data_IF_320279062616
#
_entry.id   IF_320279062616
#
_cell.length_a   1.000
_cell.length_b   1.000
_cell.length_c   1.000
_cell.angle_alpha   90.00
_cell.angle_beta   90.00
_cell.angle_gamma   90.00
#
_symmetry.space_group_name_H-M   'P 1'
#
loop_
_entity.id
_entity.type
_entity.pdbx_description
1 polymer ?
#
# COMPACT_ATOMS: atom_id res chain seq x y z
N UNK A 1 -7.22 -16.10 34.13
CA UNK A 1 -5.72 -15.08 34.61
C UNK A 1 -5.44 -14.40 35.16
N UNK A 2 -6.93 -13.43 36.08
CA UNK A 2 -6.92 -12.35 36.86
C UNK A 2 -6.59 -12.84 38.14
N UNK A 3 -7.25 -13.94 38.68
CA UNK A 3 -7.10 -14.55 40.21
C UNK A 3 -5.75 -15.31 40.20
N UNK A 4 -4.73 -16.09 38.75
CA UNK A 4 -3.99 -16.93 39.42
C UNK A 4 -2.61 -15.64 39.57
N UNK A 5 -2.72 -14.28 39.06
CA UNK A 5 -2.40 -13.28 38.90
C UNK A 5 -2.06 -12.49 40.32
N UNK A 6 -3.09 -12.70 40.87
CA UNK A 6 -2.86 -12.13 42.49
C UNK A 6 -2.64 -13.21 43.84
N UNK A 7 -2.88 -14.09 43.33
CA UNK A 7 -2.60 -15.22 43.81
C UNK A 7 -0.74 -15.40 43.76
N UNK A 8 -0.14 -14.93 42.91
CA UNK A 8 1.18 -15.30 42.83
C UNK A 8 2.21 -13.45 42.93
N UNK A 9 1.27 -12.82 43.58
CA UNK A 9 1.71 -11.25 43.93
C UNK A 9 2.28 -10.83 42.47
N UNK A 10 1.73 -11.22 40.98
CA UNK A 10 2.31 -10.79 39.76
C UNK A 10 3.32 -11.61 39.27
N UNK A 11 3.93 -12.40 40.12
CA UNK A 11 4.95 -13.06 40.35
C UNK A 11 5.05 -14.71 39.67
N UNK A 12 4.55 -14.91 38.02
CA UNK A 12 4.36 -16.05 37.51
C UNK A 12 5.42 -17.14 37.50
N UNK A 13 5.19 -18.32 38.28
CA UNK A 13 6.42 -19.69 37.73
C UNK A 13 6.54 -19.83 36.58
N UNK A 14 7.43 -20.21 35.79
CA UNK A 14 7.94 -20.44 34.95
C UNK A 14 7.00 -21.51 33.58
N UNK A 15 6.49 -22.22 34.54
CA UNK A 15 5.49 -23.24 34.30
C UNK A 15 4.21 -22.06 33.35
N UNK A 16 3.94 -21.29 34.37
CA UNK A 16 2.47 -20.80 33.82
C UNK A 16 3.04 -19.86 32.55
N UNK A 17 4.28 -19.39 32.62
CA UNK A 17 4.67 -18.06 31.25
C UNK A 17 4.44 -19.24 30.55
N UNK A 18 4.76 -20.27 30.67
CA UNK A 18 5.27 -20.91 29.06
C UNK A 18 3.80 -21.39 28.75
N UNK A 19 3.25 -21.81 29.48
CA UNK A 19 1.50 -22.58 29.26
C UNK A 19 0.54 -20.98 28.33
N UNK A 20 0.59 -19.63 29.50
CA UNK A 20 0.19 -18.21 29.18
C UNK A 20 1.33 -18.65 27.60
N UNK A 21 2.08 -18.23 27.01
CA UNK A 21 3.36 -17.86 26.21
C UNK A 21 2.58 -19.05 24.83
N UNK A 22 2.08 -20.18 24.80
CA UNK A 22 1.13 -21.19 24.08
C UNK A 22 0.10 -20.92 24.08
N UNK A 23 -0.88 -20.77 25.03
CA UNK A 23 -2.12 -20.39 24.65
C UNK A 23 -2.35 -18.94 23.88
N UNK A 24 -1.53 -17.79 24.05
CA UNK A 24 -1.11 -16.96 23.05
C UNK A 24 -1.08 -17.31 21.69
N UNK A 25 0.37 -17.91 21.75
CA UNK A 25 0.60 -18.58 20.54
C UNK A 25 -0.39 -19.21 19.43
N UNK A 26 -1.83 -19.78 20.18
CA UNK A 26 -2.52 -20.54 19.70
C UNK A 26 -3.57 -19.35 19.66
N UNK A 27 -3.90 -18.40 20.33
CA UNK A 27 -4.71 -17.51 20.06
C UNK A 27 -4.00 -16.57 18.54
N UNK A 28 -2.99 -16.64 17.81
CA UNK A 28 -1.98 -15.88 17.14
C UNK A 28 -1.88 -14.46 17.92
N UNK A 29 -2.29 -14.33 18.91
CA UNK A 29 -1.32 -13.13 19.75
C UNK A 29 0.05 -13.72 19.86
N UNK A 30 1.24 -13.05 18.82
CA UNK A 30 2.58 -13.85 18.49
C UNK A 30 3.50 -12.33 19.43
N UNK A 31 3.05 -11.32 19.03
CA UNK A 31 3.89 -10.47 20.00
C UNK A 31 3.73 -10.70 21.40
N UNK A 32 2.40 -11.03 22.84
CA UNK A 32 2.40 -11.42 23.37
C UNK A 32 2.66 -12.68 24.09
N UNK A 33 2.41 -13.77 23.48
CA UNK A 33 3.21 -14.58 23.39
C UNK A 33 4.44 -14.77 23.85
N UNK A 34 5.41 -13.86 22.46
CA UNK A 34 6.87 -13.49 22.54
C UNK A 34 7.54 -13.42 24.00
N UNK A 35 6.48 -12.02 24.64
CA UNK A 35 6.94 -11.96 25.55
C UNK A 35 6.85 -12.67 26.50
N UNK A 36 5.82 -13.54 26.75
CA UNK A 36 5.73 -14.45 27.84
C UNK A 36 6.72 -15.73 27.56
N UNK A 37 7.03 -16.15 26.81
CA UNK A 37 7.95 -17.01 26.41
C UNK A 37 9.83 -16.61 26.90
N UNK A 38 9.52 -15.55 26.55
CA UNK A 38 11.37 -14.81 26.83
C UNK A 38 11.41 -14.69 28.51
N UNK A 39 9.80 -14.25 29.24
CA UNK A 39 10.01 -13.95 30.56
C UNK A 39 10.09 -15.70 31.48
N UNK A 40 9.74 -16.63 30.73
CA UNK A 40 10.14 -18.04 31.45
C UNK A 40 11.35 -18.41 31.12
N UNK A 41 12.13 -17.63 29.48
CA UNK A 41 13.73 -18.04 29.19
C UNK A 41 14.46 -17.82 30.13
N UNK A 42 14.33 -16.28 30.34
CA UNK A 42 14.91 -15.44 31.68
C UNK A 42 15.06 -16.57 33.37
N UNK A 43 13.92 -17.02 33.59
CA UNK A 43 13.58 -17.75 34.33
C UNK A 43 14.58 -19.22 34.34
N UNK A 44 14.12 -19.85 33.52
CA UNK A 44 14.60 -21.60 33.22
C UNK A 44 15.62 -21.08 31.82
N UNK A 45 16.57 -20.29 31.83
CA UNK A 45 17.66 -20.36 30.24
C UNK A 45 18.32 -22.16 30.00
N UNK A 46 18.40 -22.82 31.02
CA UNK A 46 18.57 -24.15 30.32
C UNK A 46 17.81 -25.11 30.00
N UNK A 47 16.30 -24.50 29.67
CA UNK A 47 15.27 -25.13 29.34
C UNK A 47 15.11 -24.80 27.51
N UNK A 48 15.71 -26.18 27.00
CA UNK A 48 15.22 -26.50 25.60
C UNK A 48 13.80 -26.46 24.60
N UNK A 49 13.14 -26.92 25.94
CA UNK A 49 11.14 -26.61 25.15
C UNK A 49 11.00 -25.36 25.12
N UNK A 50 11.35 -24.84 25.80
CA UNK A 50 11.25 -22.99 25.67
C UNK A 50 11.82 -22.67 24.14
N UNK A 51 12.78 -22.75 23.85
CA UNK A 51 13.83 -22.40 23.02
C UNK A 51 13.16 -23.03 21.94
N UNK A 52 12.96 -24.87 21.63
CA UNK A 52 12.20 -24.50 20.17
C UNK A 52 10.42 -24.49 20.22
N UNK A 53 9.77 -23.97 21.00
CA UNK A 53 8.87 -23.49 21.11
C UNK A 53 8.85 -21.82 20.54
N UNK A 54 9.93 -21.51 20.76
CA UNK A 54 9.62 -20.20 20.38
C UNK A 54 10.26 -19.91 18.77
N UNK A 55 11.62 -20.94 18.54
CA UNK A 55 11.88 -21.28 17.28
C UNK A 55 10.50 -21.68 16.45
N UNK A 56 9.45 -22.61 16.86
CA UNK A 56 8.55 -22.66 16.00
C UNK A 56 7.63 -21.89 15.96
N UNK A 57 7.04 -20.76 16.98
CA UNK A 57 6.17 -19.85 16.68
C UNK A 57 6.62 -18.40 16.02
N UNK A 58 7.99 -18.68 15.66
CA UNK A 58 8.43 -17.31 15.17
C UNK A 58 9.10 -18.19 13.44
N UNK A 59 8.86 -19.31 13.17
CA UNK A 59 8.74 -20.02 11.96
C UNK A 59 7.11 -19.98 11.89
N UNK A 60 6.26 -19.78 12.39
CA UNK A 60 4.60 -19.66 11.81
C UNK A 60 4.65 -18.12 11.66
N UNK A 61 5.11 -17.37 12.10
CA UNK A 61 4.73 -15.91 11.98
C UNK A 61 5.81 -15.63 10.71
N UNK A 62 6.46 -16.17 10.22
CA UNK A 62 7.35 -15.79 9.26
C UNK A 62 6.65 -16.66 7.94
N UNK A 63 5.73 -17.62 7.93
CA UNK A 63 4.93 -18.31 7.06
C UNK A 63 3.63 -17.75 6.64
N UNK A 64 2.83 -17.27 7.90
CA UNK A 64 2.15 -16.26 8.07
C UNK A 64 2.44 -14.78 7.06
N UNK A 65 3.89 -14.14 7.29
CA UNK A 65 3.94 -12.73 6.79
C UNK A 65 4.39 -13.32 5.20
N UNK A 66 5.05 -14.15 4.93
CA UNK A 66 5.15 -14.53 3.67
C UNK A 66 3.67 -14.89 2.67
N UNK A 67 3.33 -15.85 3.09
CA UNK A 67 1.56 -15.72 2.63
C UNK A 67 1.17 -14.30 2.45
N UNK A 68 0.70 -13.34 3.69
CA UNK A 68 0.26 -12.34 3.85
C UNK A 68 0.78 -11.23 2.51
N UNK A 69 1.96 -11.53 2.45
CA UNK A 69 2.82 -10.97 0.96
C UNK A 69 2.41 -11.12 -0.10
N UNK A 70 2.75 -12.84 0.01
CA UNK A 70 1.88 -13.01 -1.30
C UNK A 70 0.53 -12.84 -1.99
N UNK A 71 -0.22 -12.93 -0.85
CA UNK A 71 -2.23 -12.67 -0.92
C UNK A 71 -1.96 -10.95 -1.48
N UNK A 72 -1.28 -9.77 -0.79
CA UNK A 72 -1.51 -8.88 -1.54
C UNK A 72 -0.60 -8.48 -2.71
N UNK A 73 0.50 -9.20 -2.90
CA UNK A 73 1.03 -8.80 -4.15
C UNK A 73 0.11 -9.57 -5.47
N UNK A 74 -0.54 -10.58 -4.69
CA UNK A 74 -1.38 -10.86 -6.08
C UNK A 74 -2.67 -9.81 -6.32
N UNK A 75 -3.49 -9.41 -5.03
CA UNK A 75 -4.41 -8.54 -5.16
C UNK A 75 -4.29 -7.08 -5.21
N UNK A 76 -3.01 -6.37 -5.36
CA UNK A 76 -1.92 -5.29 -5.92
C UNK A 76 -1.23 -5.64 -6.85
N UNK A 77 -1.23 -6.49 -7.29
CA UNK A 77 -0.01 -6.50 -8.73
C UNK A 77 -1.47 -7.52 -9.83
N UNK A 78 -2.45 -7.78 -9.51
CA UNK A 78 -3.88 -7.76 -10.86
C UNK A 78 -3.91 -6.73 -11.42
N UNK A 79 -3.83 -5.48 -10.56
CA UNK A 79 -4.13 -3.81 -11.15
C UNK A 79 -3.04 -3.70 -12.60
N UNK A 80 -2.26 -4.42 -12.30
CA UNK A 80 -0.80 -4.43 -12.91
C UNK A 80 -1.03 -5.59 -14.30
N UNK A 81 -1.76 -6.36 -13.86
CA UNK A 81 -1.76 -7.26 -14.89
C UNK A 81 -3.09 -7.42 -15.79
N UNK A 82 -4.23 -6.21 -15.65
CA UNK A 82 -5.55 -5.91 -16.41
C UNK A 82 -4.97 -4.65 -16.80
N UNK A 83 -3.52 -4.17 -16.68
CA UNK A 83 -3.35 -3.07 -17.62
C UNK A 83 -2.49 -3.58 -18.55
N UNK A 84 -2.07 -5.03 -18.41
CA UNK A 84 -1.45 -5.62 -19.26
C UNK A 84 -2.08 -6.80 -20.37
N UNK A 85 -3.26 -7.32 -19.75
CA UNK A 85 -4.26 -7.89 -20.54
C UNK A 85 -4.89 -7.28 -21.34
N UNK A 86 -5.78 -6.26 -21.51
CA UNK A 86 -5.79 -5.00 -22.38
C UNK A 86 -5.26 -4.99 -23.36
N UNK A 87 -3.42 -5.67 -23.44
CA UNK A 87 -2.61 -4.66 -24.57
C UNK A 87 -1.95 -6.27 -25.31
N UNK A 88 -2.93 -7.69 -24.32
CA UNK A 88 -1.93 -9.06 -24.84
C UNK A 88 -3.11 -9.73 -25.83
N UNK A 89 -4.43 -9.27 -25.30
CA UNK A 89 -5.37 -9.71 -25.73
C UNK A 89 -6.00 -9.09 -27.33
N UNK A 90 -5.44 -8.03 -27.41
CA UNK A 90 -5.40 -7.08 -28.54
C UNK A 90 -4.59 -7.56 -30.15
N UNK A 91 -3.57 -8.34 -29.43
CA UNK A 91 -2.24 -9.06 -30.01
C UNK A 91 -2.64 -10.08 -30.96
N UNK A 92 -4.11 -11.03 -30.86
CA UNK A 92 -4.02 -11.87 -31.95
C UNK A 92 -5.42 -11.74 -32.36
N UNK A 93 -5.17 -11.03 -33.60
CA UNK A 93 -6.22 -10.80 -34.54
C UNK A 93 -6.20 -9.42 -34.79
N UNK A 94 -5.26 -8.69 -36.14
CA UNK A 94 -4.88 -8.22 -36.75
C UNK A 94 -3.70 -8.21 -38.09
N UNK A 95 -3.60 -8.44 -38.86
CA UNK A 95 -2.98 -8.46 -40.23
C UNK A 95 -2.19 -7.49 -40.24
N UNK A 96 -0.78 -7.90 -40.16
CA UNK A 96 0.65 -7.43 -41.00
C UNK A 96 0.71 -5.60 -41.18
N UNK A 97 -0.16 -4.71 -41.07
CA UNK A 97 0.21 -3.61 -41.67
C UNK A 97 -0.42 -2.14 -41.10
N UNK A 98 -0.91 -2.05 -39.99
CA UNK A 98 -1.24 -0.73 -38.82
C UNK A 98 -0.43 -0.50 -38.03
N UNK A 99 0.85 -0.42 -37.64
CA UNK A 99 1.52 -0.68 -36.09
C UNK A 99 2.20 1.32 -36.59
N UNK A 100 2.54 1.65 -37.41
CA UNK A 100 3.00 3.29 -37.64
C UNK A 100 1.80 4.01 -37.34
N UNK A 101 0.76 4.30 -37.81
CA UNK A 101 -0.13 5.27 -37.18
C UNK A 101 -0.88 5.31 -36.48
N UNK A 102 -0.90 3.91 -35.43
CA UNK A 102 -1.47 4.13 -33.88
C UNK A 102 -0.51 4.38 -32.95
N UNK A 103 1.16 4.51 -33.31
CA UNK A 103 1.71 5.32 -32.27
C UNK A 103 2.00 6.65 -32.80
N UNK A 104 1.72 7.31 -33.79
CA UNK A 104 1.32 8.79 -34.00
C UNK A 104 -0.03 9.18 -33.61
N UNK A 105 -0.90 8.61 -33.80
CA UNK A 105 -2.36 8.68 -33.33
C UNK A 105 -2.24 9.04 -31.50
N UNK A 106 -1.50 8.13 -30.92
CA UNK A 106 -0.99 8.26 -29.26
C UNK A 106 -0.10 8.99 -29.10
N UNK A 107 1.30 10.05 -29.92
CA UNK A 107 1.64 10.43 -29.44
C UNK A 107 0.68 11.97 -29.70
N UNK A 108 0.37 12.73 -31.03
CA UNK A 108 -1.20 13.48 -31.04
C UNK A 108 -1.51 13.30 -30.11
N UNK A 109 -2.75 12.50 -29.64
CA UNK A 109 -3.90 12.68 -28.91
C UNK A 109 -3.01 13.55 -27.59
N UNK A 110 -2.14 12.67 -27.01
CA UNK A 110 -1.15 12.76 -25.62
C UNK A 110 -0.41 14.54 -25.63
N UNK A 111 -0.08 14.79 -26.92
CA UNK A 111 0.24 16.31 -26.85
C UNK A 111 -1.13 17.03 -27.46
N UNK A 112 -2.11 16.91 -27.92
CA UNK A 112 -3.02 17.68 -27.48
C UNK A 112 -3.67 18.02 -25.95
N UNK A 113 -3.83 16.46 -25.84
CA UNK A 113 -4.05 16.94 -24.03
C UNK A 113 -3.35 17.78 -23.30
N UNK A 114 -2.20 17.46 -23.48
CA UNK A 114 -0.81 18.56 -22.74
C UNK A 114 -1.13 20.13 -23.18
N UNK A 115 -1.34 20.18 -24.45
CA UNK A 115 -1.93 21.84 -25.00
C UNK A 115 -2.80 22.26 -24.00
N UNK A 116 -4.06 21.17 -24.21
CA UNK A 116 -5.19 21.65 -23.52
C UNK A 116 -5.22 22.06 -22.13
N UNK A 117 -4.35 21.37 -21.51
CA UNK A 117 -4.39 21.06 -19.91
C UNK A 117 -3.56 22.54 -19.73
N UNK A 118 -2.32 23.10 -20.96
CA UNK A 118 -2.04 23.96 -20.48
C UNK A 118 -2.68 25.32 -20.23
N UNK A 119 -3.58 25.10 -21.15
CA UNK A 119 -4.27 26.32 -21.55
C UNK A 119 -5.03 26.41 -20.19
N UNK A 120 -5.89 26.03 -19.83
CA UNK A 120 -6.40 25.68 -18.84
C UNK A 120 -5.79 26.07 -17.29
N UNK A 121 -4.86 25.15 -17.26
CA UNK A 121 -3.59 25.80 -16.29
C UNK A 121 -3.25 27.50 -16.22
N UNK A 122 -3.27 28.23 -17.25
CA UNK A 122 -2.74 29.50 -17.75
C UNK A 122 -4.35 30.42 -17.17
N UNK A 123 -5.26 29.90 -17.63
CA UNK A 123 -6.66 30.56 -17.47
C UNK A 123 -6.75 30.58 -15.89
N UNK A 124 -6.53 29.35 -15.42
CA UNK A 124 -6.71 28.67 -13.59
C UNK A 124 -5.82 29.85 -13.14
N UNK A 125 -4.24 30.13 -13.58
CA UNK A 125 -3.24 31.15 -12.79
C UNK A 125 -3.73 32.62 -12.86
N UNK A 126 -4.66 33.14 -14.38
CA UNK A 126 -5.22 34.12 -14.08
C UNK A 126 -6.24 34.15 -13.58
N UNK A 127 -7.30 32.98 -12.91
CA UNK A 127 -7.94 33.43 -12.24
C UNK A 127 -8.07 33.96 -10.72
N UNK A 128 -8.74 34.56 -10.06
CA UNK A 128 -9.08 34.53 -8.94
C UNK A 128 -9.07 33.49 -8.11
N UNK A 129 -9.57 32.49 -8.70
CA UNK A 129 -9.84 30.98 -7.73
C UNK A 129 -8.39 30.48 -7.22
N UNK A 130 -8.38 30.34 -5.58
CA UNK A 130 -7.16 29.62 -5.41
C UNK A 130 -7.34 28.12 -5.15
N UNK A 131 -8.05 27.27 -5.46
CA UNK A 131 -8.63 25.62 -5.92
C UNK A 131 -8.94 25.39 -6.54
N UNK A 132 -9.19 24.42 -6.52
CA UNK A 132 -9.83 23.86 -8.26
C UNK A 132 -10.02 22.25 -7.90
N UNK A 133 -11.37 22.00 -8.07
CA UNK A 133 -11.66 20.23 -7.55
C UNK A 133 -12.23 19.50 -8.84
N UNK A 134 -11.34 18.79 -9.05
CA UNK A 134 -11.80 17.87 -10.20
C UNK A 134 -11.70 16.33 -9.90
N UNK A 135 -12.14 15.30 -10.55
CA UNK A 135 -12.81 14.18 -10.36
C UNK A 135 -10.96 12.90 -10.58
N UNK A 136 -10.60 12.11 -9.74
CA UNK A 136 -9.97 11.35 -10.60
C UNK A 136 -9.75 10.73 -11.60
N UNK A 137 -11.13 10.05 -11.61
CA UNK A 137 -11.95 9.15 -12.45
C UNK A 137 -11.79 9.66 -14.03
N UNK A 138 -11.50 10.75 -14.09
CA UNK A 138 -11.80 11.51 -15.67
C UNK A 138 -10.47 11.55 -16.30
N UNK A 139 -9.37 10.75 -15.24
CA UNK A 139 -7.97 10.79 -16.09
C UNK A 139 -7.22 9.18 -16.04
N UNK A 140 -6.74 9.04 -17.34
CA UNK A 140 -5.61 7.91 -16.69
C UNK A 140 -4.20 8.35 -15.98
N UNK A 141 -4.07 7.18 -15.46
CA UNK A 141 -2.91 7.00 -14.67
C UNK A 141 -1.67 8.30 -15.07
N UNK A 142 -1.54 7.92 -16.36
CA UNK A 142 -0.54 7.98 -17.36
C UNK A 142 -0.92 9.50 -17.62
N UNK A 143 -2.34 10.23 -17.80
CA UNK A 143 -2.62 12.00 -17.95
C UNK A 143 -2.24 12.35 -16.32
N UNK A 144 -2.96 11.43 -15.22
CA UNK A 144 -2.86 12.20 -14.40
C UNK A 144 -1.28 12.74 -13.80
N UNK A 145 -0.50 11.53 -14.22
CA UNK A 145 1.16 12.03 -14.19
C UNK A 145 1.86 13.25 -14.84
N UNK A 146 1.26 13.12 -16.07
CA UNK A 146 1.26 14.38 -16.74
C UNK A 146 0.79 15.66 -16.02
N UNK A 147 -0.32 15.84 -16.00
CA UNK A 147 -0.90 16.99 -14.88
C UNK A 147 -0.30 17.08 -13.67
N UNK A 148 0.54 16.02 -13.13
CA UNK A 148 1.29 16.26 -11.68
C UNK A 148 2.53 16.79 -12.29
N UNK A 149 3.16 16.44 -13.21
CA UNK A 149 4.35 17.59 -13.53
C UNK A 149 3.98 18.74 -14.27
N UNK A 150 2.91 19.06 -15.09
CA UNK A 150 2.74 20.35 -15.72
C UNK A 150 2.23 21.57 -14.55
N UNK A 151 1.51 20.85 -13.53
CA UNK A 151 1.09 21.75 -12.77
C UNK A 151 2.04 22.17 -11.44
N UNK A 152 3.27 21.16 -11.61
CA UNK A 152 4.78 22.07 -10.99
C UNK A 152 5.55 22.89 -11.37
N UNK A 153 4.57 22.74 -12.51
CA UNK A 153 5.89 23.69 -13.77
C UNK A 153 4.91 25.03 -13.74
N UNK A 154 3.62 25.06 -13.31
CA UNK A 154 2.97 26.46 -12.97
C UNK A 154 3.17 27.16 -11.94
N UNK A 155 4.10 26.24 -10.63
CA UNK A 155 3.91 26.36 -9.36
C UNK A 155 2.78 26.45 -8.59
N UNK A 156 2.06 25.18 -9.14
CA UNK A 156 0.70 24.65 -8.71
C UNK A 156 0.93 22.85 -8.00
N UNK A 157 -0.28 22.67 -7.19
CA UNK A 157 0.14 21.49 -6.23
C UNK A 157 -1.17 20.77 -6.38
N UNK A 158 -0.90 19.31 -7.31
CA UNK A 158 -2.02 19.06 -7.19
C UNK A 158 -1.94 17.90 -6.44
N UNK A 159 -3.28 17.74 -5.43
CA UNK A 159 -3.03 16.75 -4.09
C UNK A 159 -4.40 15.97 -4.24
N UNK A 160 -4.82 14.52 -3.62
CA UNK A 160 -5.18 13.95 -3.38
C UNK A 160 -5.67 14.09 -2.53
N UNK A 161 -7.27 13.61 -2.11
CA UNK A 161 -7.78 13.78 -0.84
C UNK A 161 -7.85 12.65 0.03
N UNK A 162 -7.27 12.70 1.16
CA UNK A 162 -7.42 11.15 1.68
C UNK A 162 -8.36 10.92 2.29
N UNK A 163 -10.06 10.90 2.17
CA UNK A 163 -10.64 11.11 2.71
C UNK A 163 -11.81 10.55 1.10
N UNK A 164 -11.60 10.57 0.22
CA UNK A 164 -12.20 10.59 -1.27
C UNK A 164 -11.02 9.86 -2.14
N UNK A 165 -10.48 8.83 -2.67
CA UNK A 165 -9.82 8.60 -3.73
C UNK A 165 -9.63 9.36 -5.34
N UNK A 166 -11.08 9.55 -5.11
CA UNK A 166 -11.77 10.04 -6.67
C UNK A 166 -11.80 11.56 -6.63
N UNK A 167 -11.47 12.33 -5.65
CA UNK A 167 -11.46 13.62 -5.61
C UNK A 167 -9.94 14.27 -5.64
N UNK A 168 -9.48 14.95 -6.87
CA UNK A 168 -8.04 15.64 -6.58
C UNK A 168 -8.84 16.95 -6.40
N UNK A 169 -7.83 17.75 -5.87
CA UNK A 169 -7.40 18.90 -5.52
C UNK A 169 -6.43 19.48 -6.51
N UNK A 170 -5.96 20.98 -7.00
CA UNK A 170 -5.45 21.63 -8.14
C UNK A 170 -5.31 23.02 -6.88
N UNK A 171 -4.05 22.89 -6.45
CA UNK A 171 -4.24 24.43 -5.48
C UNK A 171 -3.11 25.20 -5.52
N UNK A 172 -3.23 26.91 -5.83
CA UNK A 172 -2.26 27.52 -6.23
C UNK A 172 -1.03 27.60 -5.04
N UNK A 173 0.38 27.77 -5.19
CA UNK A 173 0.98 27.68 -4.22
C UNK A 173 1.56 29.34 -4.09
N UNK A 174 1.06 29.51 -3.09
CA UNK A 174 1.36 31.21 -2.48
C UNK A 174 2.61 31.44 -1.89
N UNK A 175 3.54 31.41 -2.80
CA UNK A 175 5.31 32.15 -2.44
C UNK A 175 4.95 32.78 -1.93
N UNK A 176 5.39 33.03 -0.52
CA UNK A 176 5.65 34.22 0.36
C UNK A 176 6.81 34.75 0.27
#
# INVERSE_FOLDING_TARGET
MKALRLLTRNQPSCKALFQEGRALAALGEYEQARQAFVLAQVKQPNNKEISEEIINMEQRVSKYEKSMREIWSRALGNKEKEKQKDKEDQKQKHDSNETEANNEINESVNQQFRRDFESQLEEFEKSSLRSLHMSRKMYTDKEFHVLRLLAKAHNMKLSLSSLDVDQMTLTKLQLK
#
